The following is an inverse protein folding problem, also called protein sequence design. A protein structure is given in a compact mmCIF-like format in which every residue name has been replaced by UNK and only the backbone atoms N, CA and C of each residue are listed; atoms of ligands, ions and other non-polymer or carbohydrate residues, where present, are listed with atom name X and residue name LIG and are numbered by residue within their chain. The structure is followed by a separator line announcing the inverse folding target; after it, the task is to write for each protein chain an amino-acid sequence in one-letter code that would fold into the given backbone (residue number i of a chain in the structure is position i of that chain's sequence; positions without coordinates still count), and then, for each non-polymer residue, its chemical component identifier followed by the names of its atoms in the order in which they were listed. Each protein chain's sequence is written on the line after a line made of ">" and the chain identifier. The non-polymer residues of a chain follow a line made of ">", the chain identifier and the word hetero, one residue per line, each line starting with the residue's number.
data_IF_201537055268
#
_entry.id   IF_201537055268
#
_cell.length_a   1.000
_cell.length_b   1.000
_cell.length_c   1.000
_cell.angle_alpha   90.00
_cell.angle_beta   90.00
_cell.angle_gamma   90.00
#
_symmetry.space_group_name_H-M   'P 1'
#
loop_
_entity.id
_entity.type
_entity.pdbx_description
1 polymer ?
#
# COMPACT_ATOMS: atom_id res chain seq x y z
N UNK A 1 18.72 3.81 48.54
CA UNK A 1 20.01 3.47 47.73
C UNK A 1 19.94 2.38 46.53
N UNK A 2 19.83 0.98 47.06
CA UNK A 2 19.78 -0.17 46.53
C UNK A 2 18.38 -0.74 45.48
N UNK A 3 17.00 -0.23 45.90
CA UNK A 3 16.39 -0.27 45.19
C UNK A 3 16.10 0.80 44.09
N UNK A 4 16.81 1.86 43.98
CA UNK A 4 16.98 2.31 43.10
C UNK A 4 17.96 2.24 41.87
N UNK A 5 18.76 1.34 42.28
CA UNK A 5 20.29 0.65 41.68
C UNK A 5 19.41 -0.65 41.18
N UNK A 6 18.97 -1.06 41.51
CA UNK A 6 17.95 -2.76 41.17
C UNK A 6 16.66 -2.11 40.28
N UNK A 7 15.74 -1.16 39.87
CA UNK A 7 14.95 -0.39 39.05
C UNK A 7 15.93 -0.07 37.67
N UNK A 8 17.49 0.94 38.02
CA UNK A 8 17.56 1.09 36.99
C UNK A 8 18.42 0.19 36.45
N UNK A 9 18.84 -1.07 36.81
CA UNK A 9 19.39 -2.21 36.15
C UNK A 9 18.96 -2.76 35.27
N UNK A 10 17.55 -3.66 35.83
CA UNK A 10 16.35 -4.11 35.05
C UNK A 10 16.00 -3.54 33.62
N UNK A 11 15.28 -1.33 34.30
CA UNK A 11 14.85 -1.10 32.64
C UNK A 11 15.89 -1.51 31.88
N UNK A 12 17.07 -1.08 32.26
CA UNK A 12 18.55 -0.68 30.85
C UNK A 12 18.08 -2.05 30.07
N UNK A 13 17.99 -3.50 31.11
CA UNK A 13 18.65 -4.76 30.43
C UNK A 13 17.05 -4.96 29.77
N UNK A 14 15.89 -4.80 30.11
CA UNK A 14 14.74 -5.05 29.19
C UNK A 14 14.82 -4.02 28.03
N UNK A 15 15.23 -2.57 27.59
CA UNK A 15 15.43 -1.61 27.12
C UNK A 15 16.27 -2.34 25.84
N UNK A 16 17.62 -2.73 26.49
CA UNK A 16 18.15 -3.29 25.51
C UNK A 16 17.93 -4.79 24.95
N UNK A 17 17.05 -5.75 25.66
CA UNK A 17 16.26 -6.87 25.02
C UNK A 17 15.37 -6.80 24.32
N UNK A 18 14.39 -5.37 24.12
CA UNK A 18 13.54 -4.21 23.34
C UNK A 18 14.51 -4.29 21.86
N UNK A 19 15.53 -3.84 22.32
CA UNK A 19 16.21 -3.00 21.25
C UNK A 19 16.40 -3.84 20.26
N UNK A 20 17.32 -5.17 20.87
CA UNK A 20 18.08 -6.34 20.42
C UNK A 20 16.76 -7.23 19.27
N UNK A 21 15.58 -7.26 19.63
CA UNK A 21 13.87 -7.60 19.07
C UNK A 21 14.03 -7.16 17.53
N UNK A 22 14.28 -5.87 17.55
CA UNK A 22 14.43 -5.28 16.09
C UNK A 22 14.77 -5.83 15.15
N UNK A 23 16.21 -5.70 14.98
CA UNK A 23 17.17 -6.88 14.21
C UNK A 23 16.79 -8.21 13.53
N UNK A 24 16.47 -8.74 14.94
CA UNK A 24 15.58 -9.93 15.13
C UNK A 24 14.62 -10.08 14.05
N UNK A 25 13.52 -9.21 14.52
CA UNK A 25 11.90 -9.19 13.44
C UNK A 25 12.46 -8.79 12.09
N UNK A 26 13.57 -7.87 11.77
CA UNK A 26 13.66 -7.34 10.86
C UNK A 26 14.27 -8.78 9.97
N UNK A 27 15.14 -9.40 10.34
CA UNK A 27 15.91 -10.29 9.96
C UNK A 27 15.06 -11.88 9.61
N UNK A 28 13.84 -11.65 10.27
CA UNK A 28 12.88 -12.92 10.03
C UNK A 28 12.02 -12.23 8.79
N UNK A 29 11.85 -10.69 8.52
CA UNK A 29 10.95 -10.50 7.29
C UNK A 29 11.68 -11.08 6.57
N UNK A 30 13.50 -10.81 6.18
CA UNK A 30 14.41 -11.11 4.99
C UNK A 30 14.34 -12.40 5.22
N UNK A 31 14.40 -13.34 5.91
CA UNK A 31 14.38 -14.33 5.44
C UNK A 31 12.97 -15.36 5.89
N UNK A 32 12.05 -14.50 5.28
CA UNK A 32 10.68 -15.03 5.55
C UNK A 32 10.36 -15.80 4.12
N UNK A 33 9.75 -16.80 3.71
CA UNK A 33 9.47 -17.36 2.80
C UNK A 33 7.76 -17.61 2.44
N UNK A 34 7.45 -17.39 1.34
CA UNK A 34 6.56 -16.83 0.65
C UNK A 34 5.08 -17.49 1.29
N UNK A 35 5.15 -18.86 2.31
CA UNK A 35 4.00 -19.29 2.68
C UNK A 35 4.38 -19.15 4.27
N UNK A 36 4.75 -17.83 4.84
CA UNK A 36 4.54 -18.04 6.33
C UNK A 36 3.62 -16.86 6.70
N UNK A 37 2.23 -18.02 7.23
CA UNK A 37 1.71 -17.67 7.83
C UNK A 37 1.60 -16.54 9.09
N UNK A 38 2.59 -16.55 10.18
CA UNK A 38 2.56 -15.76 10.51
C UNK A 38 3.74 -14.19 10.32
N UNK A 39 4.29 -14.21 9.64
CA UNK A 39 4.73 -12.75 9.36
C UNK A 39 3.65 -12.12 8.51
N UNK A 40 2.35 -12.65 7.80
CA UNK A 40 1.22 -12.35 6.78
C UNK A 40 -0.10 -11.65 8.65
N UNK A 41 0.28 -12.48 9.37
CA UNK A 41 -0.45 -12.18 10.42
C UNK A 41 -0.10 -10.96 11.15
N UNK A 42 0.86 -11.23 11.29
CA UNK A 42 1.76 -9.57 12.18
C UNK A 42 1.75 -8.44 10.82
N UNK A 43 2.22 -8.87 9.70
CA UNK A 43 1.92 -7.32 8.22
C UNK A 43 0.05 -7.13 8.47
N UNK A 44 -0.76 -7.85 9.21
CA UNK A 44 -2.37 -7.74 9.19
C UNK A 44 -2.48 -7.35 10.16
N UNK A 45 -1.56 -7.07 11.24
CA UNK A 45 -2.11 -7.29 12.70
C UNK A 45 -1.77 -5.28 13.02
N UNK A 46 -2.68 -4.92 14.19
CA UNK A 46 -2.17 -3.76 15.01
C UNK A 46 -0.86 -3.58 14.94
N UNK A 47 -0.07 -3.07 13.92
CA UNK A 47 1.49 -3.05 14.62
C UNK A 47 2.20 -1.83 15.12
N UNK A 48 1.11 -1.35 15.96
CA UNK A 48 1.13 -0.15 17.01
C UNK A 48 1.25 -0.28 17.80
N UNK A 49 0.84 -1.91 18.10
CA UNK A 49 1.24 -2.85 19.76
C UNK A 49 2.35 -2.90 20.16
N UNK A 50 3.64 -2.45 18.83
CA UNK A 50 5.09 -2.37 19.37
C UNK A 50 5.21 -1.44 20.46
N UNK A 51 4.36 -0.36 19.99
CA UNK A 51 5.22 0.73 20.73
C UNK A 51 4.47 0.99 22.19
N UNK A 52 3.54 -0.11 22.67
CA UNK A 52 3.29 -0.10 24.02
C UNK A 52 4.19 -0.39 24.79
N UNK A 53 5.14 -1.74 24.71
CA UNK A 53 6.07 -1.74 25.24
C UNK A 53 7.33 -0.63 25.44
N UNK A 54 7.66 -0.05 24.42
CA UNK A 54 8.56 1.14 24.40
C UNK A 54 8.15 2.20 25.32
N UNK A 55 6.62 2.53 25.12
CA UNK A 55 6.32 3.85 25.76
C UNK A 55 6.42 3.43 27.56
N UNK A 56 6.18 2.32 28.14
CA UNK A 56 6.23 1.70 29.37
C UNK A 56 7.96 1.75 29.44
N UNK A 57 8.75 1.14 28.63
CA UNK A 57 9.93 1.14 28.97
C UNK A 57 10.89 2.59 29.44
N UNK A 58 10.26 3.41 28.71
CA UNK A 58 10.74 4.92 28.60
C UNK A 58 10.36 6.13 30.14
N UNK A 59 9.07 5.21 30.04
CA UNK A 59 8.59 5.83 31.67
C UNK A 59 9.06 5.19 32.42
N UNK A 60 9.54 4.01 32.71
CA UNK A 60 10.50 3.44 33.40
C UNK A 60 12.06 3.83 33.71
N UNK A 61 12.41 4.16 32.38
CA UNK A 61 14.12 4.44 32.28
C UNK A 61 14.02 6.24 32.99
N UNK A 62 12.79 7.34 32.79
CA UNK A 62 12.74 8.36 33.16
C UNK A 62 12.42 8.01 35.08
N UNK A 63 11.53 6.93 35.49
CA UNK A 63 11.52 6.89 36.90
C UNK A 63 12.85 6.55 37.45
N UNK A 64 13.61 5.49 36.60
CA UNK A 64 14.80 4.99 37.24
C UNK A 64 16.02 6.06 36.82
N UNK A 65 15.46 7.30 36.25
CA UNK A 65 16.83 8.42 36.23
C UNK A 65 17.86 7.53 35.05
N UNK A 66 17.30 6.66 34.16
CA UNK A 66 18.86 6.07 33.22
C UNK A 66 18.75 6.57 32.05
N UNK A 67 19.64 7.32 32.02
CA UNK A 67 19.61 8.29 30.51
C UNK A 67 20.32 7.22 29.70
N UNK A 68 20.76 6.15 29.91
CA UNK A 68 20.82 5.15 28.56
C UNK A 68 20.02 4.45 28.27
N UNK A 69 19.31 3.72 29.28
CA UNK A 69 18.11 3.27 29.17
C UNK A 69 17.18 4.05 28.12
N UNK A 70 16.82 5.74 28.74
CA UNK A 70 15.81 6.30 27.81
C UNK A 70 16.61 6.78 26.23
N UNK A 71 17.80 6.60 26.10
CA UNK A 71 18.37 7.16 24.62
C UNK A 71 18.17 5.87 24.04
N UNK A 72 18.19 4.42 24.54
CA UNK A 72 18.39 3.38 23.43
C UNK A 72 16.98 3.33 23.48
N UNK A 73 15.85 3.34 24.40
CA UNK A 73 14.39 3.75 24.25
C UNK A 73 14.14 4.46 22.69
N UNK A 74 14.61 5.68 22.74
CA UNK A 74 14.72 6.80 21.99
C UNK A 74 14.63 6.15 20.63
N UNK A 75 16.18 5.61 20.66
CA UNK A 75 16.70 4.86 18.92
C UNK A 75 15.84 3.99 18.38
N UNK A 76 15.74 2.67 19.70
CA UNK A 76 14.01 1.39 19.39
C UNK A 76 13.32 2.21 18.91
N UNK A 77 12.50 3.66 19.47
CA UNK A 77 11.37 4.04 18.22
C UNK A 77 11.53 4.00 16.87
N UNK A 78 12.53 4.81 16.86
CA UNK A 78 12.80 4.98 15.48
C UNK A 78 13.00 4.35 14.65
N UNK A 79 14.29 2.86 15.00
CA UNK A 79 13.73 1.64 14.65
C UNK A 79 12.32 0.76 14.13
N UNK A 80 11.64 1.23 15.31
CA UNK A 80 10.22 0.30 15.05
C UNK A 80 9.47 1.45 13.85
N UNK A 81 9.67 2.36 14.18
CA UNK A 81 8.56 3.24 12.90
C UNK A 81 8.41 3.23 12.00
N UNK A 82 9.82 3.37 11.28
CA UNK A 82 9.41 2.87 9.53
C UNK A 82 9.66 1.73 9.00
N UNK A 83 10.59 0.61 9.88
CA UNK A 83 10.92 -0.36 9.06
C UNK A 83 9.86 -1.70 9.58
N UNK A 84 9.32 -1.39 10.80
CA UNK A 84 8.32 -2.16 11.47
C UNK A 84 7.03 -1.86 11.29
N UNK A 85 6.63 -0.54 11.73
CA UNK A 85 5.47 0.05 11.48
C UNK A 85 5.04 0.22 9.95
N UNK A 86 5.61 0.07 9.36
CA UNK A 86 5.64 0.94 7.46
C UNK A 86 5.69 2.65 7.07
N UNK A 87 5.87 3.17 8.81
CA UNK A 87 5.43 4.69 8.44
C UNK A 87 6.66 5.33 7.88
N UNK A 88 6.55 6.54 6.99
CA UNK A 88 7.49 6.73 5.75
C UNK A 88 7.35 8.92 6.55
N UNK A 89 8.60 9.36 6.52
CA UNK A 89 8.58 10.89 6.40
C UNK A 89 9.02 10.91 4.95
N UNK A 90 7.85 11.67 4.22
CA UNK A 90 8.32 11.99 2.82
C UNK A 90 9.09 12.89 2.81
N UNK A 91 10.17 13.13 2.56
CA UNK A 91 11.25 14.43 2.10
C UNK A 91 11.00 13.82 0.58
N UNK A 92 10.27 15.15 -0.45
CA UNK A 92 10.34 15.34 -1.51
C UNK A 92 12.43 15.39 -1.83
N UNK A 93 12.92 14.53 -2.33
CA UNK A 93 14.46 14.74 -2.62
C UNK A 93 14.36 15.39 -3.75
N UNK A 94 13.97 15.48 -4.43
CA UNK A 94 13.67 15.68 -5.89
C UNK A 94 13.20 17.30 -5.84
N UNK A 95 14.06 18.28 -6.01
CA UNK A 95 14.03 19.97 -6.59
C UNK A 95 12.56 20.35 -7.24
N UNK A 96 11.82 21.06 -7.19
CA UNK A 96 10.94 21.53 -7.99
C UNK A 96 11.09 21.00 -9.62
N UNK A 97 10.17 20.97 -9.91
CA UNK A 97 10.78 20.44 -11.56
C UNK A 97 10.66 21.81 -12.33
N UNK A 98 10.96 22.19 -13.68
CA UNK A 98 10.89 23.36 -14.20
C UNK A 98 9.60 23.30 -14.60
N UNK A 99 8.71 24.75 -15.06
CA UNK A 99 7.56 24.69 -15.36
C UNK A 99 6.99 23.57 -16.65
N UNK A 100 8.26 23.08 -17.35
CA UNK A 100 7.86 22.29 -18.88
C UNK A 100 8.22 21.10 -18.60
N UNK A 101 7.97 20.25 -17.22
CA UNK A 101 7.31 18.92 -16.97
C UNK A 101 6.14 18.90 -17.21
N UNK A 102 5.92 17.56 -17.74
CA UNK A 102 4.49 17.40 -17.96
C UNK A 102 4.18 16.41 -16.87
N UNK A 103 2.78 16.79 -16.25
CA UNK A 103 2.54 16.25 -14.98
C UNK A 103 1.40 15.88 -14.93
N UNK A 104 1.40 14.76 -13.67
CA UNK A 104 0.14 13.69 -13.99
C UNK A 104 -0.02 13.45 -12.64
N UNK A 105 -1.48 13.93 -12.13
CA UNK A 105 -1.99 13.22 -11.14
C UNK A 105 -3.03 11.79 -11.37
N UNK A 106 -2.27 11.13 -10.70
CA UNK A 106 -3.01 9.81 -10.29
C UNK A 106 -3.37 9.37 -9.33
N UNK A 107 -4.66 8.89 -9.06
CA UNK A 107 -5.80 8.30 -8.41
C UNK A 107 -5.87 6.93 -8.17
N UNK A 108 -5.84 5.85 -7.63
CA UNK A 108 -6.69 4.21 -7.51
C UNK A 108 -7.17 4.53 -6.39
N UNK A 109 -8.46 3.83 -6.08
CA UNK A 109 -9.31 3.50 -5.19
C UNK A 109 -10.26 1.96 -5.86
N UNK A 110 -10.14 1.11 -4.48
CA UNK A 110 -10.86 -0.05 -4.26
C UNK A 110 -12.44 0.53 -3.87
N UNK A 111 -13.04 0.56 -4.81
CA UNK A 111 -15.02 1.16 -4.50
C UNK A 111 -15.71 0.37 -3.76
N UNK A 112 -14.96 -0.71 -3.73
CA UNK A 112 -15.97 -2.30 -3.04
C UNK A 112 -16.55 -1.44 -1.61
N UNK A 113 -17.98 -2.05 -1.70
CA UNK A 113 -19.04 -0.96 -0.51
C UNK A 113 -19.57 0.23 -0.27
N UNK A 114 -18.83 1.19 -1.60
CA UNK A 114 -19.15 2.63 -1.81
C UNK A 114 -20.92 2.50 -2.81
N UNK A 115 -21.44 1.53 -2.41
CA UNK A 115 -22.54 1.55 -3.25
C UNK A 115 -24.04 2.61 -3.36
N UNK A 116 -23.81 3.62 -1.95
CA UNK A 116 -24.64 4.17 -1.83
C UNK A 116 -24.33 5.62 -1.71
N UNK A 117 -25.64 6.72 -2.65
CA UNK A 117 -25.49 8.05 -2.95
C UNK A 117 -24.46 8.87 -2.19
N UNK A 118 -24.48 8.52 -1.10
CA UNK A 118 -23.19 9.24 0.01
C UNK A 118 -22.16 8.94 -0.49
N UNK A 119 -22.03 7.94 -0.70
CA UNK A 119 -20.54 7.32 -1.21
C UNK A 119 -19.85 7.87 -2.61
N UNK A 120 -21.29 7.98 -3.47
CA UNK A 120 -20.27 8.40 -4.76
C UNK A 120 -20.53 9.75 -4.89
N UNK A 121 -21.72 10.25 -4.01
CA UNK A 121 -21.79 12.37 -3.87
C UNK A 121 -20.00 11.98 -3.31
N UNK A 122 -19.14 11.81 -2.36
CA UNK A 122 -18.04 11.79 -1.36
C UNK A 122 -17.39 11.71 -2.82
N UNK A 123 -17.33 10.66 -3.24
CA UNK A 123 -15.98 10.27 -4.87
C UNK A 123 -15.97 11.44 -5.76
N UNK A 124 -17.14 12.03 -5.93
CA UNK A 124 -17.59 13.26 -6.74
C UNK A 124 -17.22 14.49 -6.47
N UNK A 125 -17.28 15.00 -4.75
CA UNK A 125 -16.54 16.05 -4.31
C UNK A 125 -15.12 15.72 -4.14
N UNK A 126 -14.48 14.69 -3.90
CA UNK A 126 -12.86 14.33 -3.87
C UNK A 126 -12.34 14.56 -5.30
N UNK A 127 -12.82 14.16 -6.41
CA UNK A 127 -12.32 14.44 -7.63
C UNK A 127 -12.51 15.53 -7.91
N UNK A 128 -13.84 16.53 -7.68
CA UNK A 128 -13.59 17.80 -7.92
C UNK A 128 -12.49 18.89 -6.60
N UNK A 129 -12.30 18.14 -5.72
CA UNK A 129 -11.24 18.46 -4.78
C UNK A 129 -9.91 18.61 -5.33
N UNK A 130 -9.40 16.85 -5.51
CA UNK A 130 -8.22 16.64 -6.05
C UNK A 130 -7.55 16.62 -7.27
N UNK A 131 -8.74 16.82 -8.16
CA UNK A 131 -8.42 17.42 -9.55
C UNK A 131 -7.34 16.54 -9.97
N UNK A 132 -7.78 15.16 -10.04
CA UNK A 132 -6.80 14.27 -11.47
C UNK A 132 -7.14 13.54 -12.40
N UNK A 133 -5.99 13.21 -13.11
CA UNK A 133 -5.74 13.59 -14.50
C UNK A 133 -6.63 11.72 -14.97
N UNK A 134 -6.03 10.68 -14.28
CA UNK A 134 -6.47 9.42 -14.24
C UNK A 134 -7.07 8.80 -13.05
N UNK A 135 -7.84 8.50 -13.03
CA UNK A 135 -8.63 7.54 -11.87
C UNK A 135 -8.74 5.98 -12.17
N UNK A 136 -8.26 4.82 -11.45
CA UNK A 136 -8.02 3.22 -11.68
C UNK A 136 -9.10 3.04 -10.71
N UNK A 137 -10.40 2.29 -11.11
CA UNK A 137 -10.96 1.57 -9.96
C UNK A 137 -10.86 0.55 -9.85
N UNK A 138 -10.98 -0.03 -8.59
CA UNK A 138 -11.15 -1.79 -8.19
C UNK A 138 -12.47 -1.93 -7.95
N UNK A 139 -13.40 -3.28 -7.68
CA UNK A 139 -14.44 -3.76 -7.53
C UNK A 139 -15.27 -2.02 -7.35
N UNK A 140 -15.34 -1.60 -8.38
CA UNK A 140 -16.35 -0.56 -8.78
C UNK A 140 -17.97 -1.13 -8.98
N UNK A 141 -18.77 -0.28 -8.26
CA UNK A 141 -20.03 -0.80 -8.10
C UNK A 141 -20.42 -0.58 -9.49
N UNK A 142 -21.42 -0.87 -9.91
CA UNK A 142 -22.02 -0.54 -10.95
C UNK A 142 -23.27 0.84 -10.97
N UNK A 143 -23.06 1.15 -9.27
CA UNK A 143 -24.14 2.77 -9.26
C UNK A 143 -23.17 3.30 -9.61
N UNK A 144 -21.64 3.48 -9.74
CA UNK A 144 -20.77 4.43 -10.45
C UNK A 144 -20.94 4.33 -11.59
N UNK A 145 -21.48 5.36 -11.96
CA UNK A 145 -21.56 5.55 -13.65
C UNK A 145 -20.69 6.86 -14.35
N UNK A 146 -20.99 6.35 -15.61
CA UNK A 146 -20.33 7.46 -16.58
C UNK A 146 -20.43 9.28 -15.83
N UNK A 147 -21.44 9.49 -15.67
CA UNK A 147 -21.77 10.94 -15.36
C UNK A 147 -21.25 10.72 -13.63
N UNK A 148 -21.17 10.42 -13.44
CA UNK A 148 -19.98 10.52 -11.81
C UNK A 148 -18.75 10.64 -12.02
N UNK A 149 -18.26 10.93 -13.40
CA UNK A 149 -16.47 11.52 -13.83
C UNK A 149 -16.97 12.82 -14.38
N UNK A 150 -15.80 13.60 -14.17
CA UNK A 150 -16.20 14.93 -14.93
C UNK A 150 -16.54 14.79 -16.95
N UNK A 151 -17.04 15.99 -17.24
CA UNK A 151 -17.40 16.00 -18.85
C UNK A 151 -16.65 16.24 -19.40
N UNK A 152 -16.75 15.18 -20.94
CA UNK A 152 -15.44 15.20 -20.96
C UNK A 152 -14.27 14.12 -21.10
N UNK A 153 -14.75 13.28 -20.03
CA UNK A 153 -13.52 12.46 -19.52
C UNK A 153 -14.29 10.85 -20.39
N UNK A 154 -13.27 10.47 -21.03
CA UNK A 154 -13.15 8.89 -21.17
C UNK A 154 -13.44 7.55 -20.16
N UNK A 155 -14.35 7.21 -20.13
CA UNK A 155 -14.46 6.18 -19.01
C UNK A 155 -14.55 4.86 -19.83
N UNK A 156 -13.68 3.64 -19.05
CA UNK A 156 -13.19 2.27 -20.07
C UNK A 156 -13.34 1.46 -18.98
N UNK A 157 -14.35 0.05 -19.04
CA UNK A 157 -14.98 -0.99 -18.62
C UNK A 157 -13.67 -1.76 -19.07
N UNK A 158 -12.76 -2.62 -17.71
CA UNK A 158 -12.10 -3.60 -18.17
C UNK A 158 -12.74 -5.18 -17.77
N UNK A 159 -14.17 -5.11 -16.82
CA UNK A 159 -14.88 -6.12 -16.55
C UNK A 159 -14.23 -6.57 -15.02
N UNK A 160 -14.92 -7.15 -14.57
CA UNK A 160 -14.45 -7.36 -12.93
C UNK A 160 -14.41 -6.75 -12.03
N UNK A 161 -15.33 -5.21 -12.19
CA UNK A 161 -15.06 -4.60 -11.41
C UNK A 161 -13.93 -3.26 -11.48
N UNK A 162 -13.23 -3.93 -12.54
CA UNK A 162 -12.11 -2.88 -13.31
C UNK A 162 -12.70 -1.88 -14.00
N UNK A 163 -12.15 -0.67 -13.91
CA UNK A 163 -12.24 0.75 -14.41
C UNK A 163 -11.47 1.83 -14.32
N UNK A 164 -10.90 2.38 -15.42
CA UNK A 164 -10.42 3.61 -15.60
C UNK A 164 -11.00 4.38 -16.12
N UNK A 165 -10.49 5.57 -15.55
CA UNK A 165 -11.38 7.11 -16.46
C UNK A 165 -10.50 8.20 -15.95
N UNK A 166 -10.21 8.92 -17.29
CA UNK A 166 -9.34 9.57 -18.16
C UNK A 166 -9.71 11.18 -18.53
N UNK A 167 -9.25 12.02 -18.11
CA UNK A 167 -9.52 13.19 -19.17
C UNK A 167 -8.97 13.04 -20.09
N UNK A 168 -8.06 12.19 -20.65
CA UNK A 168 -7.65 12.25 -22.12
C UNK A 168 -8.29 11.25 -22.70
N UNK A 169 -8.02 10.95 -23.67
CA UNK A 169 -8.60 10.02 -24.63
C UNK A 169 -7.92 8.29 -24.41
N UNK A 170 -8.55 7.51 -24.64
CA UNK A 170 -7.97 5.51 -24.45
C UNK A 170 -8.99 4.76 -24.54
N UNK A 171 -8.41 3.82 -24.50
CA UNK A 171 -8.79 2.46 -24.84
C UNK A 171 -9.22 1.48 -23.59
N UNK A 172 -9.84 0.52 -23.61
CA UNK A 172 -9.18 -0.89 -22.90
C UNK A 172 -8.45 -1.93 -23.94
N UNK A 173 -7.84 -2.77 -23.74
CA UNK A 173 -7.08 -3.40 -24.53
C UNK A 173 -7.45 -4.13 -24.33
N UNK A 174 -7.16 -5.17 -23.08
CA UNK A 174 -7.41 -6.84 -22.61
C UNK A 174 -7.35 -6.86 -21.15
N UNK A 175 -8.34 -8.06 -20.76
CA UNK A 175 -8.01 -8.25 -19.44
C UNK A 175 -7.54 -9.42 -19.39
N UNK A 176 -7.07 -9.38 -18.36
CA UNK A 176 -6.36 -10.84 -17.83
C UNK A 176 -7.41 -11.23 -16.82
N UNK A 177 -8.34 -11.97 -17.22
CA UNK A 177 -9.52 -12.24 -16.83
C UNK A 177 -9.48 -13.68 -15.62
N UNK A 178 -10.44 -13.88 -14.50
CA UNK A 178 -10.50 -15.18 -14.07
C UNK A 178 -10.69 -15.92 -14.55
N UNK A 179 -9.50 -16.77 -15.02
CA UNK A 179 -9.40 -18.14 -15.77
C UNK A 179 -9.21 -19.06 -13.87
N UNK A 180 -9.39 -20.02 -14.04
CA UNK A 180 -9.29 -21.21 -13.05
C UNK A 180 -8.23 -20.80 -12.12
N UNK A 181 -7.18 -19.99 -12.64
CA UNK A 181 -5.65 -19.85 -12.00
C UNK A 181 -5.44 -17.93 -11.66
N UNK A 182 -6.25 -17.16 -11.64
CA UNK A 182 -6.39 -15.77 -11.11
C UNK A 182 -7.87 -15.81 -11.02
N UNK A 183 -7.92 -16.19 -10.00
CA UNK A 183 -9.28 -16.12 -9.20
C UNK A 183 -9.09 -16.03 -7.31
N UNK A 184 -9.80 -15.09 -6.71
CA UNK A 184 -10.55 -14.11 -7.57
C UNK A 184 -10.18 -12.60 -8.24
N UNK A 185 -8.73 -12.62 -8.22
CA UNK A 185 -7.71 -11.60 -8.97
C UNK A 185 -8.23 -10.87 -10.15
N UNK A 186 -7.90 -9.42 -10.72
CA UNK A 186 -8.35 -9.74 -11.93
C UNK A 186 -7.35 -7.95 -12.13
N UNK A 187 -6.49 -8.19 -13.71
CA UNK A 187 -6.26 -7.23 -14.01
C UNK A 187 -6.41 -6.71 -15.67
N UNK A 188 -6.58 -5.27 -16.01
CA UNK A 188 -6.56 -4.62 -17.13
C UNK A 188 -5.61 -4.19 -17.41
N UNK A 189 -5.51 -3.51 -19.22
CA UNK A 189 -4.81 -3.18 -19.68
C UNK A 189 -5.33 -1.98 -20.31
N UNK A 190 -5.04 -1.20 -20.25
CA UNK A 190 -5.47 0.54 -20.70
C UNK A 190 -4.86 1.81 -21.33
N UNK A 191 -4.72 1.80 -22.45
CA UNK A 191 -4.23 3.09 -23.42
C UNK A 191 -4.30 3.87 -23.18
N UNK A 192 -3.52 4.99 -22.75
CA UNK A 192 -4.04 6.64 -22.79
C UNK A 192 -3.18 7.30 -23.79
N UNK A 193 -4.02 8.30 -24.26
CA UNK A 193 -3.59 8.94 -25.40
C UNK A 193 -3.08 10.35 -25.24
N UNK A 194 -1.47 10.70 -24.51
CA UNK A 194 -1.29 12.18 -23.58
C UNK A 194 -0.88 12.85 -24.56
N UNK A 195 -0.59 14.27 -24.26
CA UNK A 195 0.26 15.38 -25.63
C UNK A 195 1.14 14.79 -25.62
N UNK A 196 2.01 13.93 -23.99
CA UNK A 196 3.38 13.99 -23.57
C UNK A 196 3.74 11.82 -24.51
N UNK A 197 2.89 11.61 -25.24
CA UNK A 197 2.62 10.22 -25.63
C UNK A 197 1.81 9.29 -24.90
N UNK A 198 1.87 8.22 -25.18
CA UNK A 198 0.90 7.03 -24.87
C UNK A 198 1.04 6.14 -23.55
N UNK A 199 0.39 6.41 -22.52
CA UNK A 199 0.65 5.76 -21.12
C UNK A 199 0.19 4.20 -21.23
N UNK A 200 0.52 3.37 -20.75
CA UNK A 200 -0.51 2.21 -20.82
C UNK A 200 -0.55 2.04 -19.02
N UNK A 201 -1.83 1.87 -18.70
CA UNK A 201 -1.93 1.83 -17.09
C UNK A 201 -2.82 -0.11 -17.08
N UNK A 202 -2.10 -0.47 -16.40
CA UNK A 202 -2.47 -1.65 -15.75
C UNK A 202 -3.02 -1.31 -14.25
N UNK A 203 -4.28 -1.78 -14.45
CA UNK A 203 -5.37 -2.03 -13.30
C UNK A 203 -5.22 -3.22 -12.47
N UNK A 204 -4.53 -3.35 -11.60
CA UNK A 204 -4.37 -4.48 -10.75
C UNK A 204 -5.87 -5.05 -9.77
N UNK A 205 -6.25 -5.65 -9.26
CA UNK A 205 -7.21 -6.16 -7.66
C UNK A 205 -6.47 -7.71 -7.89
N UNK A 206 -5.39 -7.97 -7.21
CA UNK A 206 -5.15 -9.60 -6.90
C UNK A 206 -5.74 -9.83 -5.54
N UNK A 207 -5.71 -11.43 -5.20
CA UNK A 207 -6.54 -12.28 -4.35
C UNK A 207 -6.11 -11.41 -2.86
N UNK A 208 -7.03 -11.81 -1.90
CA UNK A 208 -6.48 -10.72 -0.27
C UNK A 208 -6.83 -12.36 0.71
N UNK A 209 -5.52 -12.21 0.92
CA UNK A 209 -5.01 -13.27 2.19
C UNK A 209 -6.66 -13.31 3.33
N UNK A 210 -7.41 -12.35 3.36
CA UNK A 210 -8.34 -12.35 4.55
C UNK A 210 -8.91 -13.27 4.58
N UNK A 211 -9.41 -14.42 3.77
CA UNK A 211 -10.05 -15.52 4.53
C UNK A 211 -9.33 -16.54 5.25
N UNK A 212 -8.05 -16.63 4.99
CA UNK A 212 -7.38 -17.27 5.43
C UNK A 212 -6.77 -16.65 7.07
N UNK A 213 -6.69 -15.52 6.32
CA UNK A 213 -6.49 -14.77 8.30
C UNK A 213 -7.66 -15.11 9.13
N UNK A 214 -8.71 -14.84 8.29
CA UNK A 214 -10.31 -15.12 9.18
C UNK A 214 -10.23 -16.46 9.76
N UNK A 215 -10.09 -17.31 8.84
CA UNK A 215 -9.68 -19.00 9.51
C UNK A 215 -8.66 -19.47 10.63
N UNK A 216 -7.80 -18.74 10.78
CA UNK A 216 -6.41 -18.59 11.86
C UNK A 216 -6.87 -18.31 12.41
N UNK A 217 -7.76 -16.75 12.84
CA UNK A 217 -8.42 -16.62 14.24
C UNK A 217 -9.64 -17.09 14.63
N UNK A 218 -10.22 -17.77 13.66
CA UNK A 218 -11.26 -18.82 14.49
C UNK A 218 -10.64 -19.75 15.05
N UNK A 219 -9.82 -20.17 14.32
CA UNK A 219 -9.04 -21.13 15.17
C UNK A 219 -8.32 -21.26 16.46
N UNK A 220 -7.82 -19.79 16.97
CA UNK A 220 -7.35 -19.10 17.65
C UNK A 220 -5.91 -19.37 17.40
N UNK A 221 -5.30 -19.03 16.33
CA UNK A 221 -4.22 -19.14 15.41
C UNK A 221 -3.64 -20.54 15.98
N UNK A 222 -4.19 -21.83 16.38
CA UNK A 222 -4.07 -22.98 16.42
C UNK A 222 -4.04 -23.96 14.66
N UNK A 223 -4.22 -23.30 13.67
CA UNK A 223 -4.58 -23.51 12.61
C UNK A 223 -4.05 -22.64 11.55
N UNK A 224 -3.24 -23.42 10.31
CA UNK A 224 -2.85 -22.10 9.15
C UNK A 224 -2.93 -22.61 7.91
N UNK A 225 -3.26 -24.53 7.67
CA UNK A 225 -3.60 -24.97 6.58
C UNK A 225 -4.50 -23.71 5.50
N UNK A 226 -5.39 -23.52 5.89
CA UNK A 226 -6.55 -22.03 5.05
C UNK A 226 -5.78 -20.99 5.02
N UNK A 227 -4.86 -20.46 5.91
CA UNK A 227 -4.09 -19.23 5.34
C UNK A 227 -3.20 -19.40 4.23
N UNK A 228 -2.32 -20.86 4.37
CA UNK A 228 -1.44 -20.86 3.50
C UNK A 228 -2.15 -21.31 1.94
N UNK A 229 -3.03 -21.68 1.71
CA UNK A 229 -3.74 -22.27 0.56
C UNK A 229 -3.77 -20.82 -0.10
N UNK A 230 -4.34 -20.07 0.89
CA UNK A 230 -4.77 -18.85 0.44
C UNK A 230 -3.36 -18.04 -0.09
N UNK A 231 -2.27 -18.01 0.86
CA UNK A 231 -0.87 -17.32 0.60
C UNK A 231 -0.73 -18.05 -0.61
N UNK A 232 -0.23 -19.15 -1.04
CA UNK A 232 -0.10 -19.82 -2.17
C UNK A 232 -0.75 -19.36 -3.49
N UNK A 233 -2.31 -19.23 -3.17
CA UNK A 233 -3.11 -18.68 -4.67
C UNK A 233 -2.40 -17.04 -4.65
N UNK A 234 -2.54 -16.38 -3.88
CA UNK A 234 -1.88 -15.21 -3.94
C UNK A 234 -0.77 -15.28 -4.65
N UNK A 235 0.01 -15.95 -4.40
CA UNK A 235 1.38 -15.75 -4.84
C UNK A 235 1.48 -16.56 -6.37
N UNK A 236 0.94 -17.44 -6.46
CA UNK A 236 0.66 -17.44 -7.98
C UNK A 236 0.07 -16.76 -8.76
N UNK A 237 -0.86 -16.23 -7.79
CA UNK A 237 -2.09 -15.16 -9.08
C UNK A 237 -1.02 -13.74 -9.50
N UNK A 238 -0.13 -13.02 -8.31
CA UNK A 238 0.60 -12.07 -8.56
C UNK A 238 1.88 -12.77 -9.45
N UNK A 239 2.60 -13.84 -9.09
CA UNK A 239 3.09 -14.02 -10.32
C UNK A 239 2.70 -14.34 -11.79
N UNK A 240 1.54 -14.86 -11.84
CA UNK A 240 0.95 -14.52 -13.45
C UNK A 240 0.71 -13.41 -14.21
N UNK A 241 0.33 -12.18 -12.75
CA UNK A 241 -0.16 -11.41 -13.35
C UNK A 241 1.41 -10.44 -13.59
N UNK A 242 1.96 -10.91 -12.90
CA UNK A 242 3.48 -10.06 -13.15
C UNK A 242 4.11 -10.72 -14.83
N UNK A 243 3.74 -11.58 -14.78
CA UNK A 243 4.46 -11.87 -15.94
C UNK A 243 3.25 -11.54 -17.27
N UNK A 244 2.59 -11.40 -17.23
CA UNK A 244 1.17 -10.64 -17.83
C UNK A 244 2.11 -9.40 -18.80
N UNK A 245 1.95 -8.89 -17.12
CA UNK A 245 2.35 -7.30 -17.15
C UNK A 245 4.05 -7.34 -18.07
N UNK A 246 4.52 -8.13 -17.46
CA UNK A 246 5.91 -8.60 -18.30
C UNK A 246 7.11 -7.10 -18.22
N UNK A 247 7.82 -6.51 -18.61
CA UNK A 247 8.54 -5.27 -18.64
C UNK A 247 7.85 -4.23 -19.78
N UNK A 248 7.21 -3.23 -19.24
CA UNK A 248 6.36 -2.50 -19.89
C UNK A 248 7.51 -1.43 -20.85
N UNK A 249 7.18 -1.40 -22.38
CA UNK A 249 8.02 -0.40 -22.67
C UNK A 249 7.00 0.85 -23.05
N UNK A 250 8.00 1.92 -22.59
CA UNK A 250 7.57 3.41 -22.69
C UNK A 250 7.27 3.56 -21.61
N UNK A 251 6.24 4.56 -21.36
CA UNK A 251 5.35 5.45 -20.39
C UNK A 251 4.15 4.08 -19.83
N UNK A 252 4.48 4.22 -18.24
CA UNK A 252 3.26 3.25 -18.08
C UNK A 252 3.35 3.34 -16.40
N UNK A 253 1.51 3.01 -16.19
CA UNK A 253 1.57 2.93 -14.29
C UNK A 253 1.01 1.56 -14.56
N UNK A 254 1.21 1.01 -13.08
CA UNK A 254 0.99 -0.13 -12.31
C UNK A 254 0.04 -0.04 -11.01
N UNK A 255 -1.32 0.35 -11.30
CA UNK A 255 -2.40 0.72 -10.26
C UNK A 255 -3.71 -0.19 -9.16
N UNK A 256 -3.58 -0.07 -8.30
CA UNK A 256 -4.75 -0.77 -7.93
C UNK A 256 -4.40 -1.30 -6.54
N UNK A 257 -5.42 -2.38 -6.19
CA UNK A 257 -5.55 -3.07 -4.83
C UNK A 257 -4.60 -4.78 -5.36
N UNK A 258 -2.96 -4.52 -4.55
CA UNK A 258 -2.59 -5.80 -4.63
C UNK A 258 -2.93 -6.55 -3.72
N UNK A 259 -3.33 -6.32 -2.34
CA UNK A 259 -3.71 -6.87 -1.31
C UNK A 259 -2.56 -7.79 -0.72
N UNK A 260 -1.49 -6.85 -0.90
CA UNK A 260 -0.42 -7.34 -0.11
C UNK A 260 0.37 -6.15 0.37
N UNK A 261 1.21 -5.59 1.72
CA UNK A 261 1.87 -4.83 2.07
C UNK A 261 3.42 -4.89 1.51
N UNK A 262 3.72 -3.65 1.25
CA UNK A 262 4.99 -3.46 0.48
C UNK A 262 6.71 -4.86 1.47
N UNK A 263 6.57 -4.82 2.29
CA UNK A 263 7.18 -5.34 3.13
C UNK A 263 7.00 -6.94 2.92
N UNK A 264 6.13 -7.19 2.49
CA UNK A 264 6.14 -8.91 1.92
C UNK A 264 7.19 -8.75 0.91
N UNK A 265 7.53 -10.85 0.95
CA UNK A 265 8.69 -11.40 0.31
C UNK A 265 7.99 -11.43 -1.04
N UNK A 266 6.45 -11.63 -1.24
CA UNK A 266 5.75 -11.41 -2.70
C UNK A 266 5.79 -10.32 -3.32
N UNK A 267 5.46 -8.90 -2.00
CA UNK A 267 5.48 -7.99 -3.09
C UNK A 267 7.12 -7.36 -3.39
N UNK A 268 7.86 -8.29 -2.57
CA UNK A 268 9.89 -7.78 -3.11
C UNK A 268 10.15 -8.30 -4.48
N UNK A 269 9.52 -9.29 -4.39
CA UNK A 269 10.02 -10.31 -5.77
C UNK A 269 9.16 -10.07 -6.60
N UNK A 270 8.27 -9.64 -6.82
CA UNK A 270 7.23 -9.47 -7.80
C UNK A 270 7.09 -7.98 -8.37
N UNK A 271 7.18 -7.59 -7.12
CA UNK A 271 6.66 -5.22 -7.33
C UNK A 271 7.57 -4.81 -7.29
N UNK A 272 8.81 -4.96 -6.29
CA UNK A 272 9.88 -4.23 -5.55
C UNK A 272 10.95 -3.99 -6.60
N UNK A 273 10.72 -4.18 -8.30
CA UNK A 273 11.92 -3.46 -9.08
C UNK A 273 11.28 -2.69 -10.01
N UNK A 274 9.69 -1.89 -9.35
CA UNK A 274 9.43 -0.65 -9.79
C UNK A 274 9.34 0.34 -8.63
N UNK A 275 9.34 1.79 -8.97
CA UNK A 275 9.08 2.52 -8.29
C UNK A 275 7.74 2.68 -7.61
N UNK A 276 7.86 2.97 -6.45
CA UNK A 276 6.34 2.88 -5.36
C UNK A 276 6.08 4.26 -4.73
N UNK A 277 4.96 4.79 -5.19
CA UNK A 277 4.60 6.23 -5.39
C UNK A 277 5.22 6.64 -3.82
N UNK A 278 4.04 5.54 -2.77
CA UNK A 278 4.39 6.06 -1.44
C UNK A 278 5.71 5.58 -0.58
N UNK A 279 6.18 4.59 -1.31
CA UNK A 279 7.53 4.35 -0.78
C UNK A 279 8.49 5.58 -0.99
N UNK A 280 8.22 6.11 -2.03
CA UNK A 280 9.40 7.40 -2.29
C UNK A 280 9.00 8.64 -2.25
N UNK A 281 7.67 9.10 -2.01
CA UNK A 281 6.86 10.55 -1.37
C UNK A 281 5.81 10.32 -0.69
N UNK A 282 5.55 9.67 -0.22
CA UNK A 282 4.42 9.41 0.88
C UNK A 282 4.88 9.88 2.23
N UNK A 283 3.49 10.34 2.80
CA UNK A 283 4.07 10.87 4.38
C UNK A 283 3.29 10.33 5.57
N UNK A 284 3.77 10.02 6.52
CA UNK A 284 2.74 8.75 7.29
C UNK A 284 2.80 7.86 7.23
N UNK A 285 1.30 6.96 7.60
CA UNK A 285 1.41 5.48 7.84
C UNK A 285 0.88 4.84 6.14
N UNK A 286 0.83 5.39 5.51
CA UNK A 286 -0.01 5.10 4.32
C UNK A 286 -0.80 4.15 4.27
N UNK A 287 -1.63 3.96 5.19
CA UNK A 287 -2.66 2.83 5.39
C UNK A 287 -3.78 2.92 4.56
N UNK A 288 -4.05 2.27 3.39
CA UNK A 288 -5.29 2.70 2.47
C UNK A 288 -6.75 1.25 2.61
N UNK A 289 -5.92 0.17 3.20
CA UNK A 289 -7.01 -0.46 3.78
C UNK A 289 -7.36 -0.16 5.01
N UNK A 290 -8.29 0.06 5.87
CA UNK A 290 -9.15 0.38 7.33
C UNK A 290 -9.81 -0.78 7.81
N UNK A 291 -9.47 -0.75 8.67
CA UNK A 291 -10.03 -1.77 9.49
C UNK A 291 -10.90 -0.95 11.27
N UNK A 292 -11.35 -1.56 12.02
CA UNK A 292 -12.03 -1.01 13.57
C UNK A 292 -10.52 -0.80 14.15
N UNK A 293 -9.51 -1.00 13.44
CA UNK A 293 -8.17 -0.75 14.65
C UNK A 293 -7.10 -0.46 14.29
N UNK A 294 -6.75 -0.50 12.98
CA UNK A 294 -5.44 -0.27 12.19
C UNK A 294 -5.96 0.26 10.89
N UNK A 295 -5.15 0.61 10.00
CA UNK A 295 -5.25 -0.13 8.76
C UNK A 295 -3.54 -0.53 8.08
N UNK A 296 -4.26 -1.18 6.94
CA UNK A 296 -2.45 -1.16 6.28
C UNK A 296 -2.67 -0.98 4.78
N UNK A 297 -1.11 -1.00 4.00
CA UNK A 297 -1.00 -0.10 3.22
C UNK A 297 -0.85 -1.71 1.76
N UNK A 298 -1.67 -1.68 1.27
CA UNK A 298 -2.32 -2.76 0.07
C UNK A 298 -2.65 -2.29 -1.24
N UNK A 299 -2.81 -0.89 -0.90
CA UNK A 299 -3.29 -0.28 -2.77
C UNK A 299 -2.32 0.52 -2.82
N UNK A 300 -1.70 0.03 -4.53
CA UNK A 300 -0.51 0.92 -4.53
C UNK A 300 -0.46 1.27 -5.96
N UNK A 301 0.94 2.33 -5.84
CA UNK A 301 0.92 3.03 -7.53
C UNK A 301 2.38 2.92 -7.93
N UNK A 302 2.49 1.99 -9.12
CA UNK A 302 4.10 1.77 -9.33
C UNK A 302 4.20 2.22 -10.49
N UNK A 303 5.50 2.78 -10.39
CA UNK A 303 5.89 3.15 -12.29
C UNK A 303 7.28 2.92 -12.22
N UNK A 304 7.47 3.02 -13.90
CA UNK A 304 9.39 2.71 -14.28
C UNK A 304 9.81 4.40 -14.70
N UNK A 305 10.42 4.42 -14.73
CA UNK A 305 11.37 5.79 -15.88
C UNK A 305 10.71 6.04 -16.83
N UNK A 306 11.13 6.62 -17.74
CA UNK A 306 11.09 8.16 -17.08
C UNK A 306 9.96 8.75 -15.88
N UNK A 307 9.75 8.20 -15.51
CA UNK A 307 8.58 8.96 -14.50
C UNK A 307 9.20 9.51 -12.80
N UNK A 308 9.02 10.21 -12.34
CA UNK A 308 9.52 10.77 -11.50
C UNK A 308 8.22 11.38 -10.48
N UNK A 309 8.38 10.72 -9.07
CA UNK A 309 7.12 10.43 -8.32
C UNK A 309 7.52 11.63 -7.36
N UNK A 310 6.58 13.12 -6.96
CA UNK A 310 6.43 14.40 -6.63
C UNK A 310 5.82 13.96 -4.84
N UNK A 311 4.77 13.46 -4.82
CA UNK A 311 3.94 13.41 -3.88
C UNK A 311 3.23 11.96 -3.81
N UNK A 312 2.92 11.56 -3.07
CA UNK A 312 1.56 10.50 -2.27
C UNK A 312 1.04 10.66 -1.54
N UNK A 313 -0.46 11.17 -1.19
CA UNK A 313 -0.93 11.20 0.12
C UNK A 313 -2.08 9.48 -0.09
N UNK A 314 -2.97 9.44 1.04
CA UNK A 314 -3.98 8.42 1.35
C UNK A 314 -5.00 9.52 1.49
N UNK A 315 -6.00 9.67 0.63
CA UNK A 315 -7.24 10.10 0.64
C UNK A 315 -7.87 10.00 1.33
N UNK A 316 -9.76 10.73 1.80
CA UNK A 316 -10.40 10.63 2.84
C UNK A 316 -10.89 9.49 2.89
N UNK A 317 -11.53 8.99 3.16
CA UNK A 317 -13.09 7.59 3.70
C UNK A 317 -14.09 8.61 2.98
N UNK A 318 -13.94 7.88 1.99
CA UNK A 318 -15.18 7.55 0.68
C UNK A 318 -16.73 6.85 1.13
N UNK A 319 -16.35 6.30 1.72
CA UNK A 319 -17.55 4.89 2.06
C UNK A 319 -16.99 3.64 1.77
N UNK A 320 -15.76 3.38 1.53
CA UNK A 320 -15.35 2.19 1.40
C UNK A 320 -14.69 1.79 2.58
N UNK A 321 -14.40 0.61 2.81
CA UNK A 321 -13.40 0.30 3.32
C UNK A 321 -12.07 0.08 2.92
N UNK A 322 -11.91 0.85 1.79
CA UNK A 322 -10.28 1.29 1.57
C UNK A 322 -10.49 2.89 1.30
N UNK A 323 -9.24 3.87 1.26
CA UNK A 323 -9.15 4.62 0.91
C UNK A 323 -8.43 5.06 -0.28
N UNK A 324 -8.95 5.98 -1.27
CA UNK A 324 -7.94 6.47 -2.64
C UNK A 324 -6.46 6.97 -1.94
N UNK A 325 -5.63 6.31 -3.14
CA UNK A 325 -4.28 6.47 -3.04
C UNK A 325 -4.22 7.77 -4.28
N UNK A 326 -3.60 8.65 -4.13
CA UNK A 326 -3.10 9.98 -5.02
C UNK A 326 -1.83 9.87 -5.23
N UNK A 327 -1.18 10.11 -6.23
CA UNK A 327 0.13 10.54 -7.13
C UNK A 327 0.62 11.28 -7.76
N UNK A 328 1.14 12.80 -7.32
CA UNK A 328 1.62 13.63 -8.75
C UNK A 328 2.99 12.84 -8.90
N UNK A 329 3.10 12.59 -10.15
CA UNK A 329 4.23 12.48 -11.11
C UNK A 329 4.56 13.64 -12.31
N UNK A 330 5.88 13.53 -12.34
CA UNK A 330 6.34 14.46 -13.53
C UNK A 330 7.11 13.34 -14.50
N UNK A 331 6.98 14.16 -15.98
CA UNK A 331 7.98 13.38 -17.22
C UNK A 331 8.79 13.86 -16.84
N UNK A 332 9.99 13.87 -17.12
CA UNK A 332 11.22 15.08 -17.79
C UNK A 332 11.30 14.72 -19.72
N UNK A 333 11.50 15.89 -20.00
CA UNK A 333 11.03 16.62 -21.53
C UNK A 333 12.58 15.66 -22.45
N UNK A 334 12.38 14.92 -23.02
CA UNK A 334 13.15 14.65 -24.28
C UNK A 334 13.48 13.46 -24.14
N UNK A 335 12.73 12.41 -24.02
CA UNK A 335 12.76 11.06 -24.66
C UNK A 335 12.27 10.90 -25.80
#
# INVERSE_FOLDING_TARGET
>A
MAANTFLRRWTLRLTVVYFLLIPLSLAWYWLDTEDRAITTLFLYSPRWLLVLPLVSLLALAIAARSRWAFGIGLITGIGILEPLMGGRIGISTWPEPPPAYAHYRVMTWNAGKAENAASIKAFRSFQEESQPDIIVLQECPSEVREGDFPNGWTVMSGGHGLRVASRFRGRHEETLGSTSLVLPGSAGRYIIETPDGVITIYNLHLPTPRPGIEAARQSKFLKFGELKTVLELQAKSSKTVREWVREPQGLFLIAGDFNMPVETQLYRRDWGGYQNAFSEAGSGWGGTKTTKWHSVRIDHILSGSPFHIRQCIVGPDLGSDHRPLIADLTLEEGL
#
